data_IF_739820300710
#
_entry.id   IF_739820300710
#
_cell.length_a   1.000
_cell.length_b   1.000
_cell.length_c   1.000
_cell.angle_alpha   90.00
_cell.angle_beta   90.00
_cell.angle_gamma   90.00
#
_symmetry.space_group_name_H-M   'P 1'
#
loop_
_entity.id
_entity.type
_entity.pdbx_description
1 polymer ?
#
# COMPACT_ATOMS: atom_id res chain seq x y z
N UNK A 1 19.85 -20.14 -10.57
CA UNK A 1 19.43 -18.99 -10.31
C UNK A 1 19.67 -17.62 -10.43
N UNK A 2 19.18 -16.62 -10.89
CA UNK A 2 19.25 -15.16 -11.36
C UNK A 2 20.33 -15.09 -10.14
N UNK A 3 21.59 -14.47 -10.43
CA UNK A 3 22.58 -13.88 -9.25
C UNK A 3 21.59 -12.48 -8.93
N UNK A 4 21.57 -12.58 -7.35
CA UNK A 4 20.86 -11.07 -6.99
C UNK A 4 21.37 -9.87 -6.96
N UNK A 5 20.78 -9.19 -8.02
CA UNK A 5 21.77 -7.13 -8.09
C UNK A 5 21.82 -7.12 -6.55
N UNK A 6 21.74 -7.35 -5.15
CA UNK A 6 22.11 -6.74 -3.94
C UNK A 6 22.35 -7.69 -2.89
N UNK A 7 22.85 -7.59 -2.04
CA UNK A 7 23.76 -8.53 -1.42
C UNK A 7 23.01 -8.82 -0.03
N UNK A 8 21.84 -7.78 0.29
CA UNK A 8 21.33 -8.28 1.58
C UNK A 8 19.80 -7.16 1.11
N UNK A 9 18.87 -7.52 2.00
CA UNK A 9 17.51 -6.55 2.21
C UNK A 9 17.53 -5.49 2.83
N UNK A 10 16.82 -4.36 2.27
CA UNK A 10 17.49 -3.19 3.02
C UNK A 10 18.98 -2.36 3.02
N UNK A 11 18.84 -1.89 4.15
CA UNK A 11 20.51 -1.07 4.32
C UNK A 11 20.96 0.19 3.44
N UNK A 12 22.32 0.63 2.86
CA UNK A 12 22.37 1.60 2.17
C UNK A 12 21.12 1.97 1.27
N UNK A 13 21.29 0.69 0.62
CA UNK A 13 20.67 0.85 -0.98
C UNK A 13 19.08 1.13 -0.36
N UNK A 14 18.50 1.25 0.69
CA UNK A 14 17.30 1.31 1.06
C UNK A 14 17.68 3.09 1.30
N UNK A 15 18.25 3.48 2.28
CA UNK A 15 18.58 4.75 2.65
C UNK A 15 18.87 5.51 1.44
N UNK A 16 19.94 5.56 0.53
CA UNK A 16 20.03 5.52 -0.61
C UNK A 16 18.60 6.08 -1.95
N UNK A 17 17.79 5.25 -1.74
CA UNK A 17 16.61 5.11 -2.38
C UNK A 17 15.62 6.46 -1.51
N UNK A 18 15.60 6.31 -0.51
CA UNK A 18 14.66 7.03 0.41
C UNK A 18 15.49 8.80 0.09
N UNK A 19 16.85 9.05 -0.11
CA UNK A 19 17.60 9.96 0.14
C UNK A 19 17.06 10.88 -1.47
N UNK A 20 17.07 9.67 -2.51
CA UNK A 20 16.60 9.88 -3.84
C UNK A 20 15.46 10.23 -3.65
N UNK A 21 14.08 9.52 -3.20
CA UNK A 21 12.90 10.03 -2.84
C UNK A 21 12.66 11.30 -2.47
N UNK A 22 13.51 11.75 -1.30
CA UNK A 22 13.27 13.07 -1.03
C UNK A 22 13.91 14.63 -1.85
N UNK A 23 14.52 13.86 -2.65
CA UNK A 23 15.34 14.91 -3.78
C UNK A 23 14.06 15.07 -4.58
N UNK A 24 13.42 13.91 -5.09
CA UNK A 24 12.08 14.07 -6.59
C UNK A 24 10.78 14.83 -5.32
N UNK A 25 11.10 14.49 -4.30
CA UNK A 25 9.94 15.20 -3.14
C UNK A 25 9.97 16.76 -3.09
N UNK A 26 10.61 17.63 -3.82
CA UNK A 26 11.07 19.01 -3.96
C UNK A 26 12.17 19.06 -2.40
N UNK A 27 12.74 18.56 -1.84
CA UNK A 27 13.61 18.73 -0.53
C UNK A 27 12.81 17.86 0.64
N UNK A 28 14.64 17.02 0.79
CA UNK A 28 14.19 16.02 1.97
C UNK A 28 13.24 16.80 3.35
N UNK A 29 13.56 17.93 3.61
CA UNK A 29 12.30 18.62 4.61
C UNK A 29 10.98 18.37 4.19
N UNK A 30 10.61 18.97 2.94
CA UNK A 30 9.48 18.28 2.39
C UNK A 30 8.70 16.98 2.73
N UNK A 31 9.84 16.36 2.05
CA UNK A 31 9.58 15.03 2.51
C UNK A 31 9.09 14.67 4.32
N UNK A 32 10.25 14.86 5.00
CA UNK A 32 10.18 14.71 6.29
C UNK A 32 9.19 15.63 7.14
N UNK A 33 8.64 16.34 6.58
CA UNK A 33 7.15 17.26 7.21
C UNK A 33 6.27 16.47 6.75
N UNK A 34 6.25 15.79 5.52
CA UNK A 34 4.80 14.93 5.20
C UNK A 34 4.85 13.42 5.68
N UNK A 35 6.11 13.18 6.35
CA UNK A 35 6.18 11.72 6.85
C UNK A 35 5.37 12.07 8.16
N UNK A 36 5.61 13.47 8.60
CA UNK A 36 5.32 13.31 10.61
C UNK A 36 3.84 13.67 10.10
N UNK A 37 2.97 14.20 9.02
CA UNK A 37 1.67 14.58 9.27
C UNK A 37 0.67 13.39 10.17
N UNK A 38 -0.37 13.76 10.14
CA UNK A 38 -1.08 12.83 10.66
C UNK A 38 -1.98 11.99 9.91
N UNK A 39 -1.42 10.84 9.48
CA UNK A 39 -1.49 9.72 8.62
C UNK A 39 -1.32 8.72 9.32
N UNK A 40 -1.98 7.73 8.45
CA UNK A 40 -1.55 6.22 8.65
C UNK A 40 -0.59 5.42 7.84
N UNK A 41 0.12 4.65 7.45
CA UNK A 41 1.09 3.93 6.78
C UNK A 41 0.12 3.83 5.23
N UNK A 42 0.30 4.54 4.49
CA UNK A 42 -0.58 4.08 3.19
C UNK A 42 -0.54 2.24 2.91
N UNK A 43 0.93 1.94 3.06
CA UNK A 43 1.51 0.69 2.20
C UNK A 43 0.71 -0.29 2.98
N UNK A 44 0.54 -0.62 4.54
CA UNK A 44 0.27 -1.48 5.44
C UNK A 44 -0.98 -1.44 6.67
N UNK A 45 -0.70 0.29 6.68
CA UNK A 45 -2.02 0.65 8.30
C UNK A 45 -0.61 0.67 9.44
N UNK A 46 0.09 -0.44 9.64
CA UNK A 46 1.08 -0.32 10.82
C UNK A 46 2.36 1.22 11.00
N UNK A 47 2.06 1.63 11.97
CA UNK A 47 1.89 2.75 11.94
C UNK A 47 1.89 4.54 10.97
N UNK A 48 2.86 5.26 11.58
CA UNK A 48 2.92 6.36 11.06
C UNK A 48 2.05 7.56 11.39
N UNK A 49 1.61 6.97 12.83
CA UNK A 49 0.98 8.10 13.99
C UNK A 49 -0.33 8.15 14.18
N UNK A 50 -1.29 7.81 12.98
CA UNK A 50 -2.82 8.32 13.25
C UNK A 50 -2.85 9.21 13.12
N UNK A 51 -3.55 9.44 14.14
CA UNK A 51 -4.29 11.51 14.81
C UNK A 51 -3.03 11.94 15.57
N UNK A 52 -2.04 10.86 15.86
CA UNK A 52 -0.89 11.62 16.26
C UNK A 52 0.05 11.97 15.66
N UNK A 53 -0.10 11.63 14.32
CA UNK A 53 1.28 11.89 13.61
C UNK A 53 2.56 11.44 14.17
N UNK A 54 3.72 12.05 13.52
CA UNK A 54 5.45 11.82 14.17
C UNK A 54 5.76 10.77 13.56
N UNK A 55 5.47 9.56 12.39
CA UNK A 55 6.06 8.48 12.20
C UNK A 55 6.01 7.55 13.64
N UNK A 56 5.28 7.55 14.32
CA UNK A 56 4.96 6.62 15.59
C UNK A 56 4.08 5.28 14.86
N UNK A 57 4.12 4.18 15.62
CA UNK A 57 3.44 3.25 15.46
C UNK A 57 2.07 3.59 17.18
N UNK A 58 1.35 2.70 17.36
CA UNK A 58 0.64 2.24 18.58
C UNK A 58 1.00 2.47 19.75
N UNK A 59 2.46 2.12 19.91
CA UNK A 59 3.24 1.69 20.98
C UNK A 59 4.18 3.18 21.25
N UNK A 60 4.22 4.30 20.34
CA UNK A 60 4.86 5.21 20.15
C UNK A 60 6.25 5.16 20.10
N UNK A 61 6.86 3.68 19.19
CA UNK A 61 8.36 3.62 18.71
C UNK A 61 8.30 4.77 17.42
N UNK A 62 9.75 5.17 17.55
CA UNK A 62 10.04 5.78 16.07
C UNK A 62 11.09 5.69 16.02
N UNK A 63 11.81 5.46 14.72
CA UNK A 63 10.90 6.11 13.62
C UNK A 63 10.14 4.92 13.32
N UNK A 64 9.02 4.75 12.65
CA UNK A 64 7.51 3.64 12.16
C UNK A 64 7.96 3.75 10.85
N UNK A 65 8.64 4.01 10.02
CA UNK A 65 8.64 4.50 8.90
C UNK A 65 9.72 3.03 7.71
N UNK A 66 9.06 2.93 6.52
CA UNK A 66 10.07 2.17 5.92
C UNK A 66 10.11 2.46 4.57
N UNK A 67 11.28 1.77 3.47
CA UNK A 67 10.70 2.39 2.38
C UNK A 67 9.73 2.23 1.34
N UNK A 68 9.20 1.27 1.91
CA UNK A 68 7.62 1.60 0.71
C UNK A 68 6.51 2.69 1.39
N UNK A 69 6.42 2.94 2.51
CA UNK A 69 6.05 4.05 3.24
C UNK A 69 6.49 5.51 2.66
N UNK A 70 7.48 6.19 2.62
CA UNK A 70 7.89 6.72 1.92
C UNK A 70 7.70 6.64 -0.04
N UNK A 71 8.27 5.56 -0.31
CA UNK A 71 7.48 5.50 -1.62
C UNK A 71 6.24 6.38 -2.21
N UNK A 72 5.23 5.45 -1.09
CA UNK A 72 3.90 5.95 -1.42
C UNK A 72 3.49 7.88 -0.99
N UNK A 73 4.13 7.92 -0.14
CA UNK A 73 4.33 9.79 0.20
C UNK A 73 4.59 10.01 -0.58
N UNK A 74 6.03 9.96 -1.71
CA UNK A 74 6.53 10.58 -2.47
C UNK A 74 5.47 10.91 -3.84
N UNK A 75 4.86 9.92 -4.31
CA UNK A 75 3.92 9.56 -5.28
C UNK A 75 2.75 10.45 -4.77
N UNK A 76 2.40 10.51 -3.59
CA UNK A 76 1.20 11.81 -3.59
C UNK A 76 1.88 13.23 -3.54
N UNK A 77 3.18 13.69 -3.35
CA UNK A 77 3.51 15.10 -3.16
C UNK A 77 3.71 15.12 -4.96
N UNK A 78 3.89 14.67 -5.50
CA UNK A 78 3.83 14.92 -7.07
C UNK A 78 2.62 16.09 -7.07
N UNK A 79 3.34 16.65 -8.58
CA UNK A 79 2.26 18.14 -8.97
C UNK A 79 1.06 17.09 -9.96
N UNK A 80 -0.08 17.83 -9.86
CA UNK A 80 -1.00 17.67 -10.89
C UNK A 80 -0.54 17.58 -12.29
N UNK A 81 -0.99 16.48 -12.97
CA UNK A 81 -1.10 16.28 -14.06
C UNK A 81 -1.89 17.50 -15.01
N UNK A 82 -1.37 17.88 -15.80
CA UNK A 82 -1.96 19.47 -17.06
C UNK A 82 -2.60 18.78 -17.49
N UNK A 83 -3.29 19.89 -17.50
CA UNK A 83 -4.84 19.94 -18.54
C UNK A 83 -4.42 19.49 -20.23
N UNK A 84 -3.05 20.27 -20.76
CA UNK A 84 -2.76 19.68 -21.57
C UNK A 84 -2.17 19.11 -21.78
N UNK A 85 -1.47 17.85 -21.03
CA UNK A 85 -1.02 16.61 -21.06
C UNK A 85 -2.08 15.85 -21.42
N UNK A 86 -3.10 15.71 -21.10
CA UNK A 86 -4.15 14.99 -21.74
C UNK A 86 -4.79 15.39 -22.76
N UNK A 87 -4.90 16.51 -22.98
CA UNK A 87 -4.85 17.00 -24.69
C UNK A 87 -4.11 16.93 -25.85
N UNK A 88 -3.20 16.93 -25.25
CA UNK A 88 -1.89 16.47 -26.25
C UNK A 88 -1.16 15.07 -26.71
N UNK A 89 -1.62 13.76 -25.43
CA UNK A 89 -1.14 12.87 -24.86
C UNK A 89 -2.91 11.74 -25.47
N UNK A 90 -2.25 10.80 -26.47
CA UNK A 90 -3.58 10.21 -26.98
C UNK A 90 -3.62 8.98 -25.87
N UNK A 91 -4.89 8.33 -25.70
CA UNK A 91 -4.92 7.18 -25.25
C UNK A 91 -4.32 6.06 -25.17
N UNK A 92 -3.96 5.71 -26.31
CA UNK A 92 -4.00 4.88 -26.79
C UNK A 92 -1.97 4.20 -26.04
N UNK A 93 -1.36 6.12 -26.54
CA UNK A 93 -0.29 5.78 -25.79
C UNK A 93 0.26 5.35 -24.13
N UNK A 94 -1.13 5.93 -23.69
CA UNK A 94 -1.23 5.87 -22.00
C UNK A 94 -1.15 4.40 -21.94
N UNK A 95 -2.06 3.78 -22.83
CA UNK A 95 -2.19 2.22 -22.48
C UNK A 95 -1.11 1.35 -22.90
N UNK A 96 -0.29 2.27 -23.67
CA UNK A 96 1.21 1.46 -23.95
C UNK A 96 2.39 1.27 -22.70
N UNK A 97 1.78 2.17 -22.02
CA UNK A 97 3.34 2.78 -20.53
C UNK A 97 2.89 2.02 -19.53
N UNK A 98 4.07 1.48 -19.34
CA UNK A 98 3.98 0.39 -17.85
C UNK A 98 3.61 1.34 -16.65
N UNK A 99 3.12 0.68 -15.50
CA UNK A 99 2.20 1.06 -14.09
C UNK A 99 3.59 2.33 -13.74
N UNK A 100 4.67 1.81 -13.56
CA UNK A 100 5.58 2.74 -13.45
C UNK A 100 5.76 3.99 -13.82
N UNK A 101 5.50 3.67 -15.47
CA UNK A 101 6.03 5.10 -16.19
C UNK A 101 4.59 5.68 -15.59
N UNK A 102 3.36 5.66 -15.66
CA UNK A 102 2.42 6.08 -14.97
C UNK A 102 2.17 7.19 -14.35
N UNK A 103 2.63 6.33 -12.78
CA UNK A 103 3.01 7.20 -12.18
C UNK A 103 3.67 7.94 -11.76
N UNK A 104 4.69 8.14 -12.90
CA UNK A 104 5.38 9.24 -12.56
C UNK A 104 5.16 10.73 -13.64
N UNK A 105 4.02 10.26 -14.47
CA UNK A 105 3.34 11.68 -14.78
C UNK A 105 2.78 12.70 -14.22
N UNK A 106 2.49 12.18 -12.78
CA UNK A 106 1.84 13.08 -11.51
C UNK A 106 0.54 12.73 -10.76
N UNK A 107 0.07 13.26 -10.32
CA UNK A 107 -1.30 13.20 -9.72
C UNK A 107 -2.52 13.91 -10.49
N UNK A 108 -3.31 13.13 -11.08
CA UNK A 108 -4.85 12.72 -11.12
C UNK A 108 -5.70 13.93 -10.46
N UNK A 109 -5.89 15.17 -10.75
CA UNK A 109 -6.66 16.05 -9.60
C UNK A 109 -7.64 16.53 -10.04
N UNK A 110 -8.34 16.18 -11.36
CA UNK A 110 -9.61 16.85 -11.73
C UNK A 110 -10.14 15.64 -12.64
N UNK A 111 -11.51 15.38 -12.96
CA UNK A 111 -12.39 14.14 -13.35
C UNK A 111 -11.64 14.92 -14.92
N UNK A 112 -11.68 13.50 -15.65
CA UNK A 112 -11.63 13.28 -17.25
C UNK A 112 -12.64 12.65 -17.63
N UNK A 113 -13.05 12.78 -18.68
CA UNK A 113 -14.04 12.14 -19.64
C UNK A 113 -13.27 11.71 -20.88
N UNK A 114 -13.64 10.31 -21.37
CA UNK A 114 -13.80 9.71 -22.54
C UNK A 114 -14.98 9.41 -23.25
N UNK A 115 -15.75 9.55 -24.33
CA UNK A 115 -16.42 8.81 -25.24
C UNK A 115 -16.23 7.73 -26.20
N UNK A 116 -16.74 6.69 -26.53
CA UNK A 116 -16.94 5.73 -27.35
C UNK A 116 -16.24 6.71 -28.84
N UNK A 117 -15.15 6.35 -29.43
CA UNK A 117 -14.45 7.03 -30.65
C UNK A 117 -13.41 7.90 -30.14
N UNK A 118 -13.43 8.80 -29.02
CA UNK A 118 -12.35 9.31 -28.41
C UNK A 118 -10.64 9.12 -28.43
N UNK A 119 -9.99 9.59 -29.32
CA UNK A 119 -8.60 9.39 -29.28
C UNK A 119 -7.78 9.90 -27.96
N UNK A 120 -8.49 11.08 -26.84
CA UNK A 120 -8.41 11.92 -25.95
C UNK A 120 -8.43 11.99 -24.94
N UNK A 121 -8.17 12.40 -23.78
CA UNK A 121 -9.32 12.14 -22.37
C UNK A 121 -9.31 14.24 -22.25
N UNK A 122 -10.74 14.87 -22.22
CA UNK A 122 -10.97 15.90 -22.12
C UNK A 122 -11.48 15.68 -20.15
N UNK A 123 -11.15 16.98 -20.08
CA UNK A 123 -11.45 17.75 -18.61
C UNK A 123 -12.76 18.00 -18.46
N UNK A 124 -13.30 17.75 -17.34
CA UNK A 124 -14.99 18.47 -17.22
C UNK A 124 -15.08 18.40 -15.64
N UNK A 125 -15.96 19.49 -15.54
CA UNK A 125 -16.36 19.60 -14.13
C UNK A 125 -16.90 18.86 -13.09
N UNK A 126 -16.27 18.68 -11.49
CA UNK A 126 -17.11 17.36 -11.32
C UNK A 126 -18.47 17.30 -11.24
N UNK A 127 -19.26 18.61 -11.05
CA UNK A 127 -20.46 18.87 -11.37
C UNK A 127 -21.24 17.61 -12.94
N UNK A 128 -20.44 17.59 -14.19
CA UNK A 128 -20.78 16.85 -15.07
C UNK A 128 -20.47 15.77 -14.82
N UNK A 129 -19.57 15.39 -14.13
CA UNK A 129 -19.03 13.70 -14.13
C UNK A 129 -19.78 13.38 -12.58
N UNK A 130 -20.32 13.71 -12.08
CA UNK A 130 -21.13 13.27 -11.01
C UNK A 130 -22.96 13.10 -12.06
N UNK A 131 -23.23 14.07 -12.21
CA UNK A 131 -24.21 14.51 -13.31
C UNK A 131 -24.44 12.92 -14.01
N UNK A 132 -23.52 12.87 -14.56
CA UNK A 132 -23.35 11.76 -15.47
C UNK A 132 -23.72 10.62 -14.97
N UNK A 133 -22.72 10.07 -14.25
CA UNK A 133 -22.26 9.13 -12.86
C UNK A 133 -23.65 8.35 -12.70
N UNK A 134 -24.79 9.65 -12.39
CA UNK A 134 -26.06 9.39 -12.07
C UNK A 134 -27.05 8.76 -12.77
N UNK A 135 -26.90 9.82 -14.03
CA UNK A 135 -27.66 8.98 -15.24
C UNK A 135 -27.26 7.67 -15.21
N UNK A 136 -26.01 7.20 -15.40
CA UNK A 136 -25.78 5.75 -15.79
C UNK A 136 -26.22 4.94 -14.85
N UNK A 137 -26.08 5.52 -13.33
CA UNK A 137 -26.84 4.55 -12.01
C UNK A 137 -28.71 4.40 -12.25
N UNK A 138 -28.67 5.35 -12.60
CA UNK A 138 -30.51 5.39 -12.90
C UNK A 138 -31.29 4.69 -14.18
N UNK A 139 -30.19 4.41 -15.22
CA UNK A 139 -30.27 3.73 -16.15
C UNK A 139 -29.65 2.10 -16.29
N UNK A 140 -28.78 1.73 -15.28
CA UNK A 140 -28.34 0.27 -14.74
C UNK A 140 -29.23 -0.63 -14.27
N UNK A 141 -29.11 -1.39 -14.39
CA UNK A 141 -30.02 -2.34 -13.29
C UNK A 141 -29.03 -3.29 -12.51
N UNK A 142 -29.15 -2.45 -11.31
CA UNK A 142 -28.65 -3.63 -9.77
C UNK A 142 -27.99 -4.92 -10.18
N UNK A 143 -28.70 -5.60 -10.45
CA UNK A 143 -28.10 -6.84 -10.52
C UNK A 143 -27.00 -6.82 -11.97
N UNK A 144 -26.73 -5.90 -12.32
CA UNK A 144 -25.46 -5.89 -13.68
C UNK A 144 -24.11 -4.79 -12.96
N UNK A 145 -24.73 -4.18 -12.04
CA UNK A 145 -23.22 -3.42 -11.35
C UNK A 145 -22.43 -3.81 -10.12
N UNK A 146 -21.39 -3.86 -10.26
CA UNK A 146 -20.53 -4.58 -9.34
C UNK A 146 -19.56 -3.19 -9.06
N UNK A 147 -19.74 -3.38 -7.15
CA UNK A 147 -18.66 -2.22 -6.73
C UNK A 147 -17.68 -2.86 -6.51
N UNK A 148 -16.36 -2.45 -6.53
CA UNK A 148 -15.05 -2.96 -5.99
C UNK A 148 -14.34 -1.79 -5.21
N UNK A 149 -14.79 -1.74 -3.48
CA UNK A 149 -13.73 -0.64 -2.96
C UNK A 149 -12.42 -1.67 -2.91
N UNK A 150 -11.57 -0.06 -2.55
CA UNK A 150 -10.50 0.10 -2.06
C UNK A 150 -10.00 -0.68 -0.49
N UNK A 151 -9.16 -1.01 -0.58
CA UNK A 151 -9.04 -2.18 0.90
C UNK A 151 -7.88 -1.03 1.44
N UNK A 152 -7.41 0.36 0.64
CA UNK A 152 -6.35 1.42 0.99
C UNK A 152 -7.25 2.55 1.17
N UNK A 153 -8.35 2.75 1.51
CA UNK A 153 -9.45 3.59 1.81
C UNK A 153 -9.59 3.60 3.29
N UNK A 154 -10.09 4.55 3.97
CA UNK A 154 -10.42 4.40 5.37
C UNK A 154 -12.11 3.35 5.61
N UNK A 155 -11.78 2.93 6.85
CA UNK A 155 -13.28 2.09 7.11
C UNK A 155 -14.60 3.13 6.92
N UNK A 156 -14.62 4.39 7.41
CA UNK A 156 -15.46 5.16 6.89
C UNK A 156 -16.19 5.71 5.47
N UNK A 157 -14.96 5.05 4.39
CA UNK A 157 -14.67 5.86 3.27
C UNK A 157 -15.80 4.37 2.74
N UNK A 158 -15.14 2.92 3.15
CA UNK A 158 -15.74 1.84 3.19
C UNK A 158 -17.21 1.44 2.92
N UNK A 159 -17.42 1.61 4.30
CA UNK A 159 -18.77 1.96 5.18
C UNK A 159 -19.69 2.21 4.68
N UNK A 160 -19.82 4.10 3.90
CA UNK A 160 -20.58 4.72 3.26
C UNK A 160 -20.26 4.60 1.83
N UNK A 161 -19.24 3.43 1.20
CA UNK A 161 -19.66 3.13 -0.31
C UNK A 161 -20.25 1.36 -0.42
N UNK A 162 -20.09 0.92 0.75
CA UNK A 162 -21.17 -0.12 0.73
C UNK A 162 -22.66 -0.16 0.90
N UNK A 163 -22.81 0.77 1.54
CA UNK A 163 -24.22 1.75 1.60
C UNK A 163 -24.66 2.61 0.81
N UNK A 164 -24.32 2.87 0.12
CA UNK A 164 -24.59 3.50 -1.69
C UNK A 164 -25.23 2.68 -2.46
N UNK A 165 -23.86 1.08 -2.13
CA UNK A 165 -24.41 0.16 -3.31
C UNK A 165 -25.55 -0.66 -2.93
N UNK A 166 -26.11 -0.55 -1.56
CA UNK A 166 -27.07 -1.24 -0.61
C UNK A 166 -28.28 -0.86 -0.91
N UNK A 167 -27.86 0.60 -0.90
CA UNK A 167 -29.25 1.74 -0.60
C UNK A 167 -29.74 1.70 -2.86
N UNK A 168 -28.47 1.37 -3.65
CA UNK A 168 -28.94 1.32 -4.87
C UNK A 168 -29.60 0.02 -5.27
N UNK A 169 -29.52 -1.10 -4.81
CA UNK A 169 -30.55 -2.22 -4.77
C UNK A 169 -29.41 -3.36 -4.81
N UNK A 170 -28.21 -3.70 -4.97
CA UNK A 170 -27.29 -4.42 -5.00
C UNK A 170 -26.29 -5.03 -3.79
N UNK A 171 -26.11 -6.51 -3.79
CA UNK A 171 -25.29 -7.11 -2.86
C UNK A 171 -23.88 -7.30 -3.51
N UNK A 172 -23.54 -6.50 -5.02
CA UNK A 172 -22.60 -6.97 -5.56
C UNK A 172 -21.50 -6.29 -5.24
N UNK A 173 -20.83 -6.19 -4.10
CA UNK A 173 -19.76 -5.83 -3.49
C UNK A 173 -18.48 -6.46 -2.59
N UNK A 174 -17.25 -5.92 -3.66
CA UNK A 174 -16.56 -7.00 -3.26
C UNK A 174 -14.69 -5.85 -3.15
N UNK A 175 -13.90 -6.30 -2.49
CA UNK A 175 -12.75 -5.44 -2.62
C UNK A 175 -11.95 -6.05 -2.49
N UNK A 176 -10.37 -5.46 -2.29
CA UNK A 176 -9.33 -6.57 -2.75
C UNK A 176 -9.09 -7.57 -1.96
N UNK A 177 -9.76 -8.00 -0.96
CA UNK A 177 -9.71 -9.06 0.37
C UNK A 177 -9.91 -10.22 0.04
N UNK A 178 -11.20 -9.81 -1.34
CA UNK A 178 -11.68 -10.88 -1.62
C UNK A 178 -10.83 -11.93 -2.16
N UNK A 179 -9.78 -11.47 -3.07
CA UNK A 179 -9.13 -12.20 -3.72
C UNK A 179 -7.52 -12.72 -3.04
N UNK A 180 -7.14 -11.78 -2.01
CA UNK A 180 -6.34 -11.98 -1.15
C UNK A 180 -6.41 -13.08 0.27
N UNK A 181 -7.75 -12.86 0.81
CA UNK A 181 -7.44 -13.21 2.02
C UNK A 181 -8.86 -14.13 2.43
N UNK A 182 -9.94 -14.41 1.04
CA UNK A 182 -10.86 -15.18 1.42
C UNK A 182 -10.83 -16.74 1.78
N UNK A 183 -9.67 -17.44 0.97
CA UNK A 183 -9.34 -18.58 1.47
C UNK A 183 -9.46 -18.92 3.57
N UNK A 184 -8.16 -17.30 3.64
CA UNK A 184 -8.19 -17.75 5.29
C UNK A 184 -9.10 -17.34 6.10
N UNK A 185 -9.82 -16.67 5.79
CA UNK A 185 -11.40 -16.38 6.18
C UNK A 185 -11.86 -17.28 6.54
N UNK A 186 -12.17 -18.35 5.24
CA UNK A 186 -13.06 -19.57 5.75
C UNK A 186 -12.49 -20.29 6.25
N UNK A 187 -11.21 -21.07 6.28
CA UNK A 187 -10.28 -22.09 7.06
C UNK A 187 -10.98 -21.27 8.65
N UNK A 188 -10.01 -19.72 8.43
CA UNK A 188 -9.87 -19.91 10.08
C UNK A 188 -11.33 -19.39 10.75
N UNK A 189 -12.61 -19.12 10.11
CA UNK A 189 -13.63 -19.17 10.53
C UNK A 189 -14.58 -20.88 10.91
N UNK A 190 -13.82 -21.40 10.33
CA UNK A 190 -14.21 -23.04 10.33
C UNK A 190 -13.80 -23.63 11.56
N UNK A 191 -12.14 -23.08 11.95
CA UNK A 191 -11.06 -23.38 13.01
C UNK A 191 -11.86 -22.67 14.71
N UNK A 192 -11.91 -21.71 14.76
CA UNK A 192 -11.98 -21.22 15.75
C UNK A 192 -13.16 -20.24 15.58
N UNK A 193 -14.24 -19.76 14.59
CA UNK A 193 -15.18 -19.14 14.66
C UNK A 193 -14.87 -17.32 13.86
N UNK A 194 -13.74 -17.28 13.74
CA UNK A 194 -13.43 -15.73 13.40
C UNK A 194 -12.53 -15.94 11.68
N UNK A 195 -12.77 -14.83 11.36
CA UNK A 195 -11.97 -14.59 9.38
C UNK A 195 -11.06 -13.81 9.81
N UNK A 196 -10.72 -13.90 10.90
CA UNK A 196 -9.34 -12.67 11.06
C UNK A 196 -8.16 -13.38 12.16
N UNK A 197 -7.37 -12.35 11.97
CA UNK A 197 -5.98 -12.85 13.26
C UNK A 197 -6.59 -12.97 14.21
N UNK A 198 -6.23 -14.41 14.61
CA UNK A 198 -6.04 -14.26 16.53
C UNK A 198 -4.73 -13.87 17.71
N UNK A 199 -4.22 -13.04 16.68
CA UNK A 199 -2.86 -12.67 17.70
C UNK A 199 -3.06 -10.99 17.31
N UNK A 200 -1.56 -10.31 18.29
CA UNK A 200 -1.79 -8.54 17.78
C UNK A 200 0.08 -8.66 17.42
N UNK A 201 0.52 -8.15 17.01
CA UNK A 201 1.94 -7.69 16.79
C UNK A 201 3.00 -7.95 17.82
N UNK A 202 2.69 -7.38 18.84
CA UNK A 202 2.74 -7.51 20.22
C UNK A 202 3.01 -9.06 20.33
N UNK A 203 2.02 -9.86 20.08
CA UNK A 203 2.44 -11.14 21.09
C UNK A 203 4.05 -11.54 20.29
N UNK A 204 4.50 -11.50 19.31
CA UNK A 204 5.52 -11.88 18.38
C UNK A 204 6.36 -11.38 19.70
N UNK A 205 6.90 -10.27 20.55
CA UNK A 205 7.84 -10.07 21.39
C UNK A 205 7.48 -10.94 22.82
N UNK A 206 6.24 -11.92 22.75
CA UNK A 206 6.19 -13.42 24.00
C UNK A 206 6.63 -14.70 23.31
N UNK A 207 6.51 -14.62 21.85
CA UNK A 207 6.44 -15.83 21.40
C UNK A 207 8.08 -16.20 21.31
N UNK A 208 8.80 -17.73 21.63
CA UNK A 208 10.17 -18.27 21.35
C UNK A 208 10.02 -18.76 19.83
N UNK A 209 9.38 -18.78 19.01
CA UNK A 209 9.00 -19.77 17.89
C UNK A 209 8.25 -18.73 17.07
N UNK A 210 8.61 -18.28 15.65
CA UNK A 210 7.63 -17.81 14.66
C UNK A 210 8.09 -18.67 13.44
N UNK A 211 7.02 -19.02 13.02
CA UNK A 211 7.06 -19.98 11.13
C UNK A 211 6.26 -18.84 10.51
N UNK A 212 7.19 -18.79 9.19
CA UNK A 212 6.37 -17.88 8.30
C UNK A 212 6.25 -19.09 6.81
N UNK A 213 4.89 -19.40 6.72
CA UNK A 213 4.72 -19.86 5.90
C UNK A 213 3.88 -19.28 4.35
N UNK A 214 4.62 -19.18 2.95
CA UNK A 214 4.05 -18.20 1.93
C UNK A 214 4.40 -16.83 1.86
N UNK A 215 4.83 -16.50 2.77
CA UNK A 215 4.83 -15.20 2.75
C UNK A 215 6.58 -14.32 2.70
N UNK A 216 6.85 -13.46 2.22
CA UNK A 216 7.67 -12.71 1.59
C UNK A 216 7.80 -11.11 3.08
N UNK A 217 7.89 -10.99 4.36
CA UNK A 217 8.04 -9.81 5.08
C UNK A 217 8.93 -9.00 4.91
N UNK A 218 10.11 -9.45 4.29
CA UNK A 218 10.70 -8.43 4.04
C UNK A 218 10.57 -7.68 3.03
N UNK A 219 9.93 -7.99 2.05
CA UNK A 219 9.59 -7.05 0.85
C UNK A 219 7.90 -6.73 1.15
N UNK A 220 7.65 -7.55 1.69
CA UNK A 220 5.46 -7.06 2.05
C UNK A 220 5.41 -6.42 3.16
N UNK A 221 6.07 -6.40 4.38
CA UNK A 221 5.92 -6.07 5.64
C UNK A 221 7.16 -5.79 6.22
N UNK A 222 7.71 -4.59 5.42
CA UNK A 222 9.42 -4.91 6.03
C UNK A 222 9.73 -4.21 7.48
N UNK A 223 8.60 -3.53 8.28
CA UNK A 223 8.85 -4.04 9.82
C UNK A 223 8.47 -4.73 10.91
N UNK A 224 8.12 -5.92 10.01
CA UNK A 224 7.88 -7.19 10.43
C UNK A 224 8.62 -7.83 10.77
N UNK A 225 10.58 -7.37 10.10
CA UNK A 225 11.21 -8.11 10.29
C UNK A 225 12.28 -7.68 11.22
N UNK A 226 11.64 -6.23 11.56
CA UNK A 226 12.25 -5.91 13.09
C UNK A 226 12.14 -6.72 14.49
N UNK A 227 10.68 -7.24 14.22
CA UNK A 227 10.19 -7.79 15.60
C UNK A 227 10.72 -9.03 15.37
N UNK A 228 11.32 -9.98 14.43
CA UNK A 228 11.99 -11.10 14.13
C UNK A 228 13.66 -10.92 14.45
N UNK A 229 13.87 -10.27 14.18
CA UNK A 229 15.52 -9.70 14.46
C UNK A 229 15.56 -9.56 16.07
N UNK A 230 14.67 -9.03 16.45
CA UNK A 230 14.18 -9.04 18.14
C UNK A 230 13.82 -10.16 18.99
N UNK A 231 13.32 -11.14 18.40
CA UNK A 231 13.15 -12.56 18.11
C UNK A 231 14.70 -13.05 18.27
N UNK A 232 15.24 -13.08 17.47
CA UNK A 232 16.42 -14.12 17.62
C UNK A 232 17.53 -13.69 18.13
N UNK A 233 17.71 -11.89 18.50
CA UNK A 233 18.79 -11.48 19.81
C UNK A 233 17.98 -12.49 21.07
N UNK A 234 16.93 -12.68 21.48
CA UNK A 234 16.59 -12.98 22.56
C UNK A 234 16.28 -14.56 22.22
N UNK A 235 17.21 -15.49 21.97
CA UNK A 235 17.39 -16.67 21.53
C UNK A 235 16.51 -17.47 20.62
N UNK A 236 15.36 -16.77 20.73
CA UNK A 236 13.90 -17.19 19.39
C UNK A 236 14.49 -17.58 18.22
N UNK A 237 13.37 -18.54 17.64
CA UNK A 237 14.32 -18.90 15.97
C UNK A 237 13.02 -18.42 15.34
N UNK A 238 13.22 -18.22 13.69
CA UNK A 238 12.23 -17.85 12.95
C UNK A 238 12.10 -18.62 11.73
N UNK A 239 11.54 -19.74 11.50
CA UNK A 239 11.76 -20.52 10.14
C UNK A 239 10.76 -19.85 9.33
N UNK A 240 11.75 -20.25 8.20
CA UNK A 240 10.82 -19.72 6.77
C UNK A 240 10.28 -20.44 5.68
N UNK A 241 8.94 -21.16 5.30
CA UNK A 241 8.58 -22.25 4.13
C UNK A 241 8.59 -21.01 3.24
N UNK A 242 8.89 -21.11 1.81
CA UNK A 242 8.33 -20.50 0.84
C UNK A 242 9.35 -21.40 -0.76
N UNK A 243 8.89 -21.15 -1.14
CA UNK A 243 9.32 -22.09 -2.51
C UNK A 243 10.51 -21.11 -3.16
N UNK A 244 10.35 -20.16 -2.75
CA UNK A 244 12.27 -18.98 -3.14
C UNK A 244 12.74 -18.66 -2.02
N UNK A 245 14.16 -18.48 -1.83
CA UNK A 245 14.96 -17.96 -1.04
C UNK A 245 15.00 -16.67 -1.51
N UNK A 246 14.12 -16.14 -0.85
CA UNK A 246 14.02 -14.55 -0.85
C UNK A 246 15.39 -13.87 -0.08
N UNK A 247 16.19 -13.01 -0.22
CA UNK A 247 17.34 -12.35 0.02
C UNK A 247 17.08 -11.78 1.48
N UNK A 248 16.01 -11.03 1.38
CA UNK A 248 15.57 -10.40 2.51
C UNK A 248 15.24 -10.92 3.54
N UNK A 249 14.80 -12.27 3.59
CA UNK A 249 14.39 -13.10 4.40
C UNK A 249 16.07 -14.20 5.26
N UNK A 250 17.02 -14.00 4.15
CA UNK A 250 18.41 -14.93 4.49
C UNK A 250 18.95 -14.04 5.29
N UNK A 251 19.45 -12.08 4.73
CA UNK A 251 20.25 -11.45 5.36
C UNK A 251 19.38 -10.05 5.26
N UNK A 252 19.19 -9.57 6.15
CA UNK A 252 18.23 -7.89 5.84
C UNK A 252 19.27 -7.26 6.88
N UNK A 253 19.41 -5.80 6.33
CA UNK A 253 20.13 -4.68 6.78
C UNK A 253 18.73 -3.59 7.18
N UNK A 254 18.42 -3.61 8.85
CA UNK A 254 17.42 -3.12 9.43
C UNK A 254 18.57 -1.32 9.07
N UNK A 255 18.08 -0.23 8.61
CA UNK A 255 18.93 1.01 8.74
C UNK A 255 18.63 1.59 9.89
N UNK A 256 17.85 1.82 10.44
CA UNK A 256 17.35 1.95 12.24
C UNK A 256 18.13 1.37 13.42
N UNK A 257 18.93 0.29 12.54
CA UNK A 257 20.05 -0.43 13.82
C UNK A 257 21.06 -0.78 13.56
N UNK A 258 22.10 -0.11 13.39
CA UNK A 258 23.68 -0.08 13.71
C UNK A 258 24.39 -1.25 13.06
N UNK A 259 24.29 -2.92 14.41
CA UNK A 259 24.41 -4.05 14.64
C UNK A 259 24.08 -4.83 13.09
N UNK A 260 22.55 -4.47 13.23
CA UNK A 260 22.15 -4.97 11.56
C UNK A 260 22.74 -4.74 10.36
N UNK A 261 22.89 -3.40 10.18
CA UNK A 261 23.67 -2.57 9.16
C UNK A 261 24.73 -3.14 9.18
N UNK A 262 26.15 -3.44 9.97
CA UNK A 262 27.14 -3.76 9.54
C UNK A 262 26.81 -5.05 9.59
N UNK A 263 26.11 -6.18 10.06
CA UNK A 263 26.36 -8.03 10.00
C UNK A 263 25.29 -8.35 8.94
N UNK A 264 24.10 -7.86 8.93
CA UNK A 264 22.93 -8.16 8.22
C UNK A 264 22.51 -9.28 8.93
#
# INVERSE_FOLDING_TARGET
MAKPRVTAGGGLSAVRYVLRKGVEAGGFWKLYQRLRLRNTCKTCALGMGGQKGGMVNESGHFPEVCKKSVQAQVADMQSAISEDFFRSTPIAYLESQTPAQMENFGRLAFPLLAEPGDTHFRRVSWKEAFDRTGEAFKLAEPSKVFWYASGRSGNEAAYLFQLVARAYGTANIHNCSYYCHQASGVGLARIYGSGTASIVLEDIAKADFVMVIGANPASNHPRLITQFVNLRRRGGKVLVINPLREIGLVKFRIPSDWRSMLFG
#
